data_IF_576625821214
#
_entry.id   IF_576625821214
#
_cell.length_a   1.000
_cell.length_b   1.000
_cell.length_c   1.000
_cell.angle_alpha   90.00
_cell.angle_beta   90.00
_cell.angle_gamma   90.00
#
_symmetry.space_group_name_H-M   'P 1'
#
loop_
_entity.id
_entity.type
_entity.pdbx_description
1 polymer ?
#
# COMPACT_ATOMS: atom_id res chain seq x y z
N UNK A 1 -21.64 -6.96 -23.25
CA UNK A 1 -23.38 -7.31 -22.99
C UNK A 1 -23.86 -6.03 -21.75
N UNK A 2 -24.96 -5.92 -21.70
CA UNK A 2 -25.56 -4.95 -21.04
C UNK A 2 -25.44 -5.13 -19.61
N UNK A 3 -24.58 -4.17 -18.94
CA UNK A 3 -24.29 -3.93 -17.52
C UNK A 3 -25.71 -3.85 -16.84
N UNK A 4 -26.19 -4.70 -15.95
CA UNK A 4 -27.14 -5.08 -15.06
C UNK A 4 -27.07 -3.54 -14.12
N UNK A 5 -28.12 -2.91 -13.76
CA UNK A 5 -27.95 -1.80 -12.73
C UNK A 5 -27.58 -2.53 -11.45
N UNK A 6 -27.10 -1.87 -10.33
CA UNK A 6 -26.54 -2.27 -9.27
C UNK A 6 -27.56 -2.45 -8.35
N UNK A 7 -28.80 -1.68 -8.99
CA UNK A 7 -30.61 -1.53 -7.39
C UNK A 7 -30.79 -3.67 -8.19
N UNK A 8 -30.69 -3.87 -9.83
CA UNK A 8 -31.37 -4.89 -10.43
C UNK A 8 -31.04 -5.97 -9.75
N UNK A 9 -29.48 -5.92 -9.22
CA UNK A 9 -28.71 -6.81 -9.23
C UNK A 9 -28.97 -7.39 -7.39
N UNK A 10 -28.98 -5.86 -7.22
CA UNK A 10 -29.63 -5.99 -5.78
C UNK A 10 -30.98 -7.01 -5.17
N UNK A 11 -32.07 -6.65 -6.06
CA UNK A 11 -33.12 -7.35 -6.55
C UNK A 11 -33.16 -8.63 -6.62
N UNK A 12 -32.28 -8.90 -7.42
CA UNK A 12 -31.73 -10.76 -7.77
C UNK A 12 -31.04 -11.23 -6.12
N UNK A 13 -30.19 -10.40 -5.22
CA UNK A 13 -29.72 -11.22 -4.20
C UNK A 13 -31.11 -11.44 -2.96
N UNK A 14 -31.71 -10.23 -3.04
CA UNK A 14 -32.91 -10.53 -2.58
C UNK A 14 -34.11 -12.04 -3.11
N UNK A 15 -34.66 -11.95 -3.92
CA UNK A 15 -34.83 -12.95 -4.62
C UNK A 15 -34.34 -14.72 -4.18
N UNK A 16 -33.15 -14.73 -4.79
CA UNK A 16 -32.23 -15.72 -4.36
C UNK A 16 -31.86 -16.05 -2.88
N UNK A 17 -32.23 -14.84 -2.79
CA UNK A 17 -31.74 -15.38 -0.85
C UNK A 17 -32.89 -16.09 -0.22
N UNK A 18 -34.49 -15.55 -0.58
CA UNK A 18 -35.14 -15.79 0.05
C UNK A 18 -35.83 -17.75 -0.50
N UNK A 19 -35.57 -17.74 -1.59
CA UNK A 19 -35.37 -19.25 -2.05
C UNK A 19 -34.44 -19.77 -2.09
N UNK A 20 -33.03 -19.66 -1.40
CA UNK A 20 -31.93 -20.35 -0.57
C UNK A 20 -32.62 -20.71 1.00
N UNK A 21 -33.05 -19.81 1.56
CA UNK A 21 -34.12 -20.04 2.78
C UNK A 21 -35.17 -21.54 3.00
N UNK A 22 -35.91 -21.46 1.58
CA UNK A 22 -37.11 -22.24 1.21
C UNK A 22 -35.87 -23.49 0.69
N UNK A 23 -34.68 -23.92 0.60
CA UNK A 23 -33.92 -24.78 -0.01
C UNK A 23 -34.55 -25.74 -1.72
N UNK A 24 -34.75 -24.67 -2.38
CA UNK A 24 -34.88 -24.42 -3.07
C UNK A 24 -33.81 -24.87 -4.08
N UNK A 25 -33.66 -25.99 -5.05
CA UNK A 25 -32.79 -26.04 -5.93
C UNK A 25 -32.20 -25.13 -6.60
N UNK A 26 -30.85 -24.79 -6.85
CA UNK A 26 -29.96 -23.49 -7.84
C UNK A 26 -30.01 -21.78 -7.26
N UNK A 27 -30.62 -22.24 -5.94
CA UNK A 27 -31.01 -20.97 -5.15
C UNK A 27 -29.67 -20.20 -4.46
N UNK A 28 -28.64 -21.24 -3.98
CA UNK A 28 -27.37 -21.23 -3.35
C UNK A 28 -26.48 -20.80 -4.75
N UNK A 29 -26.62 -21.02 -5.97
CA UNK A 29 -25.95 -20.65 -7.00
C UNK A 29 -26.41 -19.30 -7.60
N UNK A 30 -27.44 -19.34 -7.75
CA UNK A 30 -27.99 -17.77 -8.39
C UNK A 30 -27.38 -16.80 -7.20
N UNK A 31 -27.32 -17.26 -5.55
CA UNK A 31 -27.35 -16.17 -4.41
C UNK A 31 -25.77 -15.74 -4.68
N UNK A 32 -24.60 -17.10 -5.07
CA UNK A 32 -23.38 -16.47 -5.52
C UNK A 32 -22.93 -15.73 -6.48
N UNK A 33 -23.98 -15.82 -7.82
CA UNK A 33 -23.97 -15.35 -8.95
C UNK A 33 -24.15 -13.92 -8.72
N UNK A 34 -24.99 -13.58 -8.14
CA UNK A 34 -25.69 -12.01 -7.78
C UNK A 34 -24.74 -11.71 -7.19
N UNK A 35 -24.15 -12.06 -5.65
CA UNK A 35 -23.08 -11.73 -5.18
C UNK A 35 -21.44 -10.93 -5.77
N UNK A 36 -21.45 -12.55 -6.53
CA UNK A 36 -20.36 -12.12 -7.32
C UNK A 36 -20.62 -10.73 -8.66
N UNK A 37 -21.59 -10.54 -9.01
CA UNK A 37 -22.16 -9.64 -9.92
C UNK A 37 -21.93 -8.25 -9.00
N UNK A 38 -22.82 -8.22 -7.78
CA UNK A 38 -22.80 -7.15 -7.65
C UNK A 38 -21.09 -6.23 -7.03
N UNK A 39 -20.21 -7.31 -6.64
CA UNK A 39 -19.18 -6.76 -6.29
C UNK A 39 -18.12 -6.25 -7.73
N UNK A 40 -18.25 -7.12 -8.52
CA UNK A 40 -18.02 -6.97 -10.12
C UNK A 40 -18.29 -5.52 -10.35
N UNK A 41 -19.75 -4.85 -10.08
CA UNK A 41 -20.34 -4.00 -10.63
C UNK A 41 -19.77 -2.58 -9.71
N UNK A 42 -19.37 -2.96 -8.40
CA UNK A 42 -19.09 -1.96 -7.68
C UNK A 42 -17.57 -1.42 -7.36
N UNK A 43 -16.62 -2.78 -7.93
CA UNK A 43 -15.30 -2.61 -7.65
C UNK A 43 -14.74 -2.05 -8.42
N UNK A 44 -13.88 -0.62 -8.15
CA UNK A 44 -12.93 0.05 -9.36
C UNK A 44 -11.49 -1.18 -9.88
N UNK A 45 -11.52 -0.51 -11.07
CA UNK A 45 -10.27 -1.12 -11.39
C UNK A 45 -8.99 -1.27 -10.74
N UNK A 46 -8.72 -0.42 -9.85
CA UNK A 46 -7.45 0.08 -8.77
C UNK A 46 -7.64 -1.18 -7.69
N UNK A 47 -8.96 -1.56 -7.38
CA UNK A 47 -9.53 -2.42 -5.60
C UNK A 47 -9.72 -3.62 -7.01
N UNK A 48 -10.06 -4.23 -7.98
CA UNK A 48 -9.44 -4.94 -8.53
C UNK A 48 -8.31 -5.55 -8.75
N UNK A 49 -7.37 -4.41 -8.99
CA UNK A 49 -5.88 -5.27 -9.01
C UNK A 49 -5.12 -5.51 -7.73
N UNK A 50 -5.95 -4.38 -6.47
CA UNK A 50 -5.39 -4.85 -5.22
C UNK A 50 -6.10 -6.32 -5.24
N UNK A 51 -7.24 -6.46 -5.16
CA UNK A 51 -8.08 -7.41 -4.79
C UNK A 51 -7.97 -8.37 -6.11
N UNK A 52 -7.14 -8.38 -7.17
CA UNK A 52 -6.72 -9.09 -8.21
C UNK A 52 -5.30 -9.55 -8.24
N UNK A 53 -4.33 -8.78 -7.90
CA UNK A 53 -3.10 -8.83 -7.93
C UNK A 53 -2.50 -8.61 -6.86
N UNK A 54 -2.42 -8.92 -5.45
CA UNK A 54 -1.93 -8.19 -4.93
C UNK A 54 -1.55 -9.35 -3.46
N UNK A 55 -2.51 -9.98 -2.76
CA UNK A 55 -2.41 -10.72 -1.49
C UNK A 55 -3.26 -12.57 -1.74
N UNK A 56 -3.26 -13.01 -3.05
CA UNK A 56 -3.75 -14.39 -2.70
C UNK A 56 -2.98 -15.28 -3.43
N UNK A 57 -2.16 -14.81 -4.16
CA UNK A 57 -0.66 -15.80 -3.71
C UNK A 57 0.12 -15.45 -3.45
N UNK A 58 0.01 -14.17 -2.40
CA UNK A 58 0.51 -14.04 -1.21
C UNK A 58 0.02 -14.67 0.32
N UNK A 59 -1.59 -14.94 0.38
CA UNK A 59 -2.21 -15.87 0.04
C UNK A 59 -1.64 -16.36 -0.05
N UNK A 60 -1.10 -18.00 -0.76
CA UNK A 60 -0.98 -18.47 -1.33
C UNK A 60 0.29 -19.15 -0.62
N UNK A 61 1.25 -18.14 -0.69
CA UNK A 61 2.53 -18.50 0.02
C UNK A 61 2.70 -18.19 1.53
N UNK A 62 1.52 -17.51 2.16
CA UNK A 62 1.46 -17.48 3.66
C UNK A 62 0.80 -19.01 3.99
N UNK A 63 -0.40 -19.22 3.04
CA UNK A 63 -0.80 -20.89 3.16
C UNK A 63 0.39 -21.90 3.33
N UNK A 64 1.08 -21.56 2.53
CA UNK A 64 2.65 -22.57 2.57
C UNK A 64 2.90 -22.51 3.89
N UNK A 65 3.63 -21.41 4.25
CA UNK A 65 4.60 -20.85 5.80
C UNK A 65 3.69 -21.56 6.56
N UNK A 66 2.26 -21.01 6.92
CA UNK A 66 1.17 -21.59 7.88
C UNK A 66 1.15 -23.12 7.85
N UNK A 67 1.05 -23.48 6.89
CA UNK A 67 1.02 -25.66 6.64
C UNK A 67 2.71 -25.67 7.12
N UNK A 68 3.86 -25.43 7.36
CA UNK A 68 5.24 -25.63 7.24
C UNK A 68 5.53 -25.38 9.01
N UNK A 69 4.93 -24.36 9.34
CA UNK A 69 5.00 -24.18 10.99
C UNK A 69 3.44 -24.38 12.05
N UNK A 70 3.01 -25.46 11.12
CA UNK A 70 1.55 -26.02 11.47
C UNK A 70 0.75 -25.40 12.61
N UNK A 71 1.01 -24.07 12.05
CA UNK A 71 -0.17 -22.52 12.50
C UNK A 71 -1.55 -22.92 12.75
N UNK A 72 -2.15 -24.15 11.32
CA UNK A 72 -3.95 -24.35 11.34
C UNK A 72 -4.22 -25.07 12.81
N UNK A 73 -3.26 -25.92 12.90
CA UNK A 73 -3.10 -27.20 14.15
C UNK A 73 -3.21 -26.45 15.24
N UNK A 74 -2.09 -25.38 15.82
CA UNK A 74 -2.29 -24.45 16.90
C UNK A 74 -3.31 -23.73 17.08
N UNK A 75 -3.71 -22.88 16.04
CA UNK A 75 -5.37 -22.47 16.14
C UNK A 75 -6.87 -23.74 16.24
N UNK A 76 -6.26 -24.60 15.89
CA UNK A 76 -7.64 -25.87 15.84
C UNK A 76 -7.57 -26.37 17.66
N UNK A 77 -6.53 -26.52 18.40
CA UNK A 77 -5.64 -26.93 19.39
C UNK A 77 -6.93 -25.67 20.35
N UNK A 78 -6.42 -24.13 20.22
CA UNK A 78 -6.64 -23.26 20.97
C UNK A 78 -8.32 -23.19 20.91
N UNK A 79 -9.11 -23.71 20.00
CA UNK A 79 -10.42 -23.36 20.02
C UNK A 79 -10.77 -22.04 20.39
N UNK A 80 -12.07 -21.75 20.12
CA UNK A 80 -12.86 -20.06 20.55
C UNK A 80 -12.09 -19.27 21.27
N UNK A 81 -11.21 -19.73 22.21
CA UNK A 81 -10.52 -18.73 22.71
C UNK A 81 -9.41 -17.98 21.88
N UNK A 82 -8.95 -18.63 21.19
CA UNK A 82 -7.61 -18.66 19.99
C UNK A 82 -6.21 -18.41 20.26
N UNK A 83 -5.30 -17.74 19.90
CA UNK A 83 -3.97 -17.66 20.09
C UNK A 83 -3.66 -16.58 19.81
N UNK A 84 -2.48 -15.48 20.53
CA UNK A 84 -2.17 -14.32 20.78
C UNK A 84 -1.11 -14.43 19.78
N UNK A 85 -0.68 -13.38 18.88
CA UNK A 85 0.65 -13.53 17.87
C UNK A 85 1.87 -13.89 18.58
N UNK A 86 2.10 -13.44 20.13
CA UNK A 86 3.06 -13.95 20.88
C UNK A 86 2.76 -15.52 21.70
N UNK A 87 2.11 -16.05 21.75
CA UNK A 87 1.67 -17.66 22.04
C UNK A 87 1.71 -18.20 20.61
N UNK A 88 1.58 -17.96 19.65
CA UNK A 88 1.61 -18.20 18.44
C UNK A 88 3.23 -18.61 17.85
N UNK A 89 3.72 -17.60 18.21
CA UNK A 89 5.58 -17.22 18.00
C UNK A 89 6.15 -18.46 18.70
N UNK A 90 5.71 -18.40 20.27
CA UNK A 90 6.18 -19.34 21.37
C UNK A 90 6.27 -21.09 20.73
N UNK A 91 4.89 -21.28 20.08
CA UNK A 91 4.76 -22.23 19.37
C UNK A 91 5.34 -22.77 18.44
N UNK A 92 5.20 -21.76 17.60
CA UNK A 92 5.81 -22.02 15.59
C UNK A 92 7.54 -21.74 15.91
N UNK A 93 7.99 -21.22 16.79
CA UNK A 93 9.39 -20.53 16.46
C UNK A 93 9.32 -19.50 15.75
N UNK A 94 8.65 -18.78 14.78
CA UNK A 94 8.76 -17.66 13.88
C UNK A 94 8.12 -16.53 14.71
N UNK A 95 9.10 -15.15 14.45
CA UNK A 95 8.80 -13.93 15.05
C UNK A 95 7.45 -13.86 15.11
N UNK A 96 7.55 -12.75 16.54
CA UNK A 96 5.92 -12.25 16.50
C UNK A 96 5.57 -11.56 14.92
N UNK A 97 6.30 -10.75 14.84
CA UNK A 97 5.92 -9.63 13.79
C UNK A 97 5.18 -10.59 12.49
N UNK A 98 6.32 -11.29 12.04
CA UNK A 98 6.02 -11.81 10.83
C UNK A 98 5.03 -12.97 11.35
N UNK A 99 4.40 -13.66 12.24
CA UNK A 99 3.01 -14.29 12.33
C UNK A 99 2.10 -13.55 12.11
N UNK A 100 2.11 -12.11 12.61
CA UNK A 100 0.66 -11.50 12.55
C UNK A 100 0.98 -10.86 11.18
N UNK A 101 1.76 -10.63 10.41
CA UNK A 101 2.36 -10.44 9.03
C UNK A 101 1.17 -11.55 7.93
N UNK A 102 1.68 -12.68 8.52
CA UNK A 102 1.63 -13.70 7.68
C UNK A 102 -0.28 -14.07 7.87
N UNK A 103 -0.71 -14.05 9.01
CA UNK A 103 -2.68 -14.40 9.23
C UNK A 103 -2.66 -13.12 8.17
N UNK A 104 -2.57 -12.12 8.60
CA UNK A 104 -3.27 -10.69 7.96
C UNK A 104 -3.34 -11.22 6.26
N UNK A 105 -2.61 -11.82 5.79
CA UNK A 105 -2.23 -11.86 4.29
C UNK A 105 -2.64 -12.72 3.48
N UNK A 106 -3.15 -14.18 4.56
CA UNK A 106 -4.14 -15.10 3.90
C UNK A 106 -5.35 -14.61 3.03
N UNK A 107 -5.61 -13.43 2.47
CA UNK A 107 -6.76 -13.18 2.33
C UNK A 107 -6.96 -12.49 0.46
N UNK A 108 -5.99 -12.18 -0.57
CA UNK A 108 -6.75 -11.48 -1.79
C UNK A 108 -5.64 -11.24 -2.88
N UNK A 109 -5.08 -11.70 -3.80
CA UNK A 109 -4.42 -11.85 -5.38
C UNK A 109 -3.37 -11.75 -5.72
N UNK A 110 -3.33 -11.62 -7.56
CA UNK A 110 -1.74 -11.96 -8.55
C UNK A 110 -2.50 -11.26 -10.21
N UNK A 111 -1.34 -10.48 -10.99
CA UNK A 111 -0.43 -10.80 -12.53
C UNK A 111 0.67 -9.86 -12.69
N UNK A 112 0.92 -8.32 -12.31
CA UNK A 112 2.32 -7.78 -12.52
C UNK A 112 2.57 -8.15 -10.91
N UNK A 113 2.56 -8.84 -10.30
CA UNK A 113 3.07 -9.56 -9.34
C UNK A 113 2.81 -11.16 -9.47
N UNK A 114 2.63 -11.70 -10.87
CA UNK A 114 3.55 -12.83 -11.20
C UNK A 114 5.08 -13.06 -11.95
N UNK A 115 4.83 -11.93 -12.78
CA UNK A 115 6.28 -12.13 -13.64
C UNK A 115 7.42 -11.25 -12.90
N UNK A 116 7.25 -10.37 -11.89
CA UNK A 116 8.13 -9.59 -11.14
C UNK A 116 7.98 -9.62 -9.93
N UNK A 117 6.80 -9.64 -9.46
CA UNK A 117 6.71 -9.82 -7.96
C UNK A 117 6.57 -11.09 -7.65
N UNK A 118 6.17 -12.28 -8.05
CA UNK A 118 6.02 -13.48 -7.81
C UNK A 118 6.99 -14.21 -7.35
N UNK A 119 8.40 -13.90 -7.94
CA UNK A 119 9.73 -14.81 -7.88
C UNK A 119 10.36 -14.24 -6.40
N UNK A 120 9.79 -13.15 -5.99
CA UNK A 120 10.37 -12.13 -4.84
C UNK A 120 9.70 -13.22 -3.92
N UNK A 121 8.43 -12.83 -3.82
CA UNK A 121 7.45 -13.85 -2.87
C UNK A 121 7.41 -15.12 -2.54
N UNK A 122 7.75 -16.06 -3.56
CA UNK A 122 7.73 -17.36 -3.72
C UNK A 122 9.29 -17.55 -2.67
N UNK A 123 10.18 -16.47 -3.32
CA UNK A 123 11.64 -16.31 -2.38
C UNK A 123 12.06 -16.55 -1.09
N UNK A 124 10.70 -15.47 -0.32
CA UNK A 124 10.68 -15.68 0.67
C UNK A 124 11.00 -16.21 1.81
N UNK A 125 10.26 -17.65 2.04
CA UNK A 125 10.69 -19.11 2.89
C UNK A 125 12.14 -19.20 2.66
N UNK A 126 12.85 -19.14 1.41
CA UNK A 126 14.09 -20.04 1.17
C UNK A 126 15.15 -18.19 1.32
N UNK A 127 14.72 -17.29 1.26
CA UNK A 127 15.24 -16.09 1.90
C UNK A 127 15.12 -15.60 3.54
N UNK A 128 14.43 -15.87 3.26
CA UNK A 128 14.45 -15.56 5.45
C UNK A 128 14.90 -16.90 6.07
N UNK A 129 15.07 -18.07 5.66
CA UNK A 129 15.51 -19.01 5.90
C UNK A 129 17.37 -18.75 6.02
N UNK A 130 17.49 -18.55 4.75
CA UNK A 130 18.99 -18.09 4.68
C UNK A 130 19.94 -17.16 5.95
N UNK A 131 19.06 -16.24 5.86
CA UNK A 131 19.23 -14.79 6.71
C UNK A 131 18.93 -15.11 8.39
N UNK A 132 18.61 -16.31 8.90
CA UNK A 132 17.88 -16.65 9.94
C UNK A 132 16.96 -15.57 10.11
N UNK A 133 15.78 -15.20 9.61
CA UNK A 133 14.53 -14.59 9.52
C UNK A 133 14.69 -12.85 9.93
N UNK A 134 15.90 -12.65 10.01
CA UNK A 134 16.60 -11.12 9.94
C UNK A 134 15.57 -10.65 9.07
N UNK A 135 15.31 -9.04 8.90
CA UNK A 135 15.04 -8.53 8.36
C UNK A 135 16.32 -7.76 7.58
N UNK A 136 15.90 -7.56 5.85
CA UNK A 136 17.52 -6.91 5.45
C UNK A 136 17.27 -5.36 6.03
N UNK A 137 18.19 -4.47 5.25
CA UNK A 137 18.51 -3.11 5.80
C UNK A 137 17.65 -2.75 5.10
N UNK A 138 17.22 -1.55 5.29
CA UNK A 138 16.48 -0.54 4.45
C UNK A 138 17.14 0.10 3.41
N UNK A 139 16.39 -0.38 1.82
CA UNK A 139 17.37 0.43 0.56
C UNK A 139 18.48 -0.62 0.38
N UNK A 140 18.49 -1.94 0.87
CA UNK A 140 19.79 -2.88 0.57
C UNK A 140 19.36 -3.36 -0.50
N UNK A 141 20.31 -3.74 -1.37
CA UNK A 141 20.74 -4.24 -2.68
C UNK A 141 20.92 -5.93 -2.12
N UNK A 142 20.81 -6.31 -0.89
CA UNK A 142 20.35 -7.69 -0.79
C UNK A 142 19.25 -8.10 0.11
N UNK A 143 18.46 -7.86 -0.86
CA UNK A 143 17.13 -8.05 -0.81
C UNK A 143 16.22 -8.82 -1.15
N UNK A 144 15.13 -9.19 -0.34
CA UNK A 144 14.35 -10.58 -1.76
C UNK A 144 14.32 -10.09 -2.93
N UNK A 145 14.21 -9.46 -3.55
CA UNK A 145 14.01 -8.99 -4.91
C UNK A 145 15.54 -9.43 -5.52
N UNK A 146 16.59 -8.92 -5.15
CA UNK A 146 17.38 -8.91 -5.65
C UNK A 146 18.00 -10.72 -5.86
N UNK A 147 17.77 -11.27 -4.52
CA UNK A 147 17.96 -12.54 -4.32
C UNK A 147 16.97 -13.36 -5.59
N UNK A 148 15.84 -12.99 -5.63
CA UNK A 148 14.49 -13.77 -6.56
C UNK A 148 15.47 -13.53 -8.19
N UNK A 149 15.53 -12.64 -8.83
CA UNK A 149 15.76 -11.98 -9.79
C UNK A 149 17.73 -11.95 -10.18
N UNK A 150 17.69 -12.39 -9.24
CA UNK A 150 19.61 -12.95 -9.58
C UNK A 150 20.66 -11.65 -9.73
N UNK A 151 19.97 -10.50 -9.40
CA UNK A 151 20.32 -8.89 -9.90
C UNK A 151 21.18 -8.35 -8.37
N UNK A 152 22.28 -7.32 -8.99
CA UNK A 152 22.17 -6.17 -7.85
C UNK A 152 22.17 -5.14 -8.45
N UNK A 153 20.98 -4.40 -9.31
CA UNK A 153 20.38 -3.38 -9.44
C UNK A 153 19.48 -2.91 -8.73
N UNK A 154 18.98 -1.90 -8.03
CA UNK A 154 18.00 -1.55 -7.81
C UNK A 154 16.97 -1.84 -8.81
N UNK A 155 15.82 -2.01 -8.22
CA UNK A 155 14.54 -2.41 -8.61
C UNK A 155 13.96 -0.93 -9.74
N UNK A 156 14.06 -0.07 -9.62
CA UNK A 156 13.85 0.57 -11.04
C UNK A 156 14.78 0.79 -12.22
N UNK A 157 16.18 0.43 -11.61
CA UNK A 157 17.27 0.32 -12.72
C UNK A 157 17.00 -0.99 -13.34
N UNK A 158 16.91 -2.17 -12.85
CA UNK A 158 16.25 -3.39 -13.37
C UNK A 158 15.26 -3.26 -14.11
N UNK A 159 13.93 -2.53 -13.42
CA UNK A 159 13.11 -2.58 -14.73
C UNK A 159 13.58 -1.64 -16.14
N UNK A 160 14.32 -0.85 -15.88
CA UNK A 160 14.83 0.07 -17.36
C UNK A 160 15.62 -0.77 -18.10
N UNK A 161 16.53 -1.48 -17.14
CA UNK A 161 17.49 -2.76 -17.93
C UNK A 161 16.38 -3.78 -18.94
N UNK A 162 15.30 -4.07 -17.87
CA UNK A 162 14.72 -5.36 -18.15
C UNK A 162 13.54 -4.95 -19.05
N UNK A 163 13.28 -4.65 -20.35
CA UNK A 163 12.35 -4.53 -21.60
C UNK A 163 11.31 -5.68 -21.31
N UNK A 164 10.31 -5.77 -21.71
CA UNK A 164 9.23 -4.76 -21.58
C UNK A 164 8.97 -4.44 -19.51
N UNK A 165 9.79 -4.62 -18.68
CA UNK A 165 9.18 -4.67 -17.42
C UNK A 165 8.75 -3.41 -17.30
N UNK A 166 9.53 -1.78 -17.55
CA UNK A 166 8.95 -0.80 -16.72
C UNK A 166 7.48 -0.65 -17.69
N UNK A 167 7.74 -0.60 -19.10
CA UNK A 167 6.32 -0.08 -19.75
C UNK A 167 5.35 -0.93 -18.73
N UNK A 168 5.26 -2.58 -18.80
CA UNK A 168 4.28 -3.24 -17.83
C UNK A 168 4.07 -2.34 -15.97
N UNK A 169 5.35 -2.06 -15.37
CA UNK A 169 5.03 -1.19 -14.30
C UNK A 169 4.22 0.22 -14.39
N UNK A 170 4.50 1.00 -15.42
CA UNK A 170 4.08 2.14 -15.78
C UNK A 170 2.46 1.64 -15.97
N UNK A 171 1.59 0.69 -16.87
CA UNK A 171 0.34 0.52 -17.33
C UNK A 171 -0.34 0.14 -16.17
N UNK A 172 0.57 -0.46 -15.03
CA UNK A 172 0.06 -1.48 -13.71
C UNK A 172 0.03 0.36 -12.89
N UNK A 173 0.53 1.03 -12.63
CA UNK A 173 0.68 2.16 -12.00
C UNK A 173 -0.41 3.51 -12.39
N UNK A 174 -0.71 3.24 -13.65
CA UNK A 174 -1.63 4.02 -13.94
C UNK A 174 -3.12 3.52 -14.01
N UNK A 175 -3.30 1.68 -13.86
CA UNK A 175 -4.44 1.24 -13.54
C UNK A 175 -4.44 1.61 -11.97
N UNK A 176 -3.77 1.20 -11.33
CA UNK A 176 -3.96 1.08 -9.57
C UNK A 176 -4.24 2.48 -9.46
N UNK A 177 -4.16 3.89 -9.47
CA UNK A 177 -4.45 5.21 -9.69
C UNK A 177 -5.76 5.12 -10.36
N UNK A 178 -6.40 4.55 -11.43
CA UNK A 178 -7.69 4.74 -12.05
C UNK A 178 -8.82 4.73 -10.86
N UNK A 179 -9.49 5.41 -10.85
CA UNK A 179 -10.97 5.40 -10.02
C UNK A 179 -10.99 5.97 -8.52
N UNK A 180 -8.87 6.18 -8.06
CA UNK A 180 -9.16 6.19 -6.51
C UNK A 180 -9.69 8.25 -6.84
N UNK A 181 -10.25 8.35 -5.10
CA UNK A 181 -10.16 9.56 -5.18
C UNK A 181 -9.64 10.66 -4.80
N UNK A 182 -9.03 11.69 -5.42
CA UNK A 182 -7.70 12.32 -5.44
C UNK A 182 -7.86 13.46 -4.07
N UNK A 183 -7.13 13.55 -3.40
CA UNK A 183 -6.84 14.66 -2.30
C UNK A 183 -7.55 16.02 -2.83
N UNK A 184 -7.34 16.33 -3.50
CA UNK A 184 -8.04 17.77 -3.77
C UNK A 184 -9.72 17.47 -3.65
N UNK A 185 -10.13 15.75 -3.80
CA UNK A 185 -11.49 15.73 -4.00
C UNK A 185 -12.27 16.43 -3.00
N UNK A 186 -13.58 17.20 -3.36
CA UNK A 186 -14.56 17.70 -3.00
C UNK A 186 -14.82 16.92 -1.21
N UNK A 187 -14.26 18.17 -0.09
CA UNK A 187 -14.52 17.47 1.34
C UNK A 187 -13.24 16.22 1.91
N UNK A 188 -12.31 16.50 1.52
CA UNK A 188 -11.39 15.50 1.48
C UNK A 188 -10.16 17.13 2.59
N UNK A 189 -9.27 17.63 1.62
CA UNK A 189 -8.23 18.35 1.67
C UNK A 189 -9.16 20.16 0.96
N UNK A 190 -9.00 21.20 2.53
CA UNK A 190 -9.57 22.54 2.11
C UNK A 190 -8.53 23.27 0.78
N UNK A 191 -8.79 22.82 -0.25
CA UNK A 191 -7.83 23.35 -1.51
C UNK A 191 -7.65 25.14 -1.24
N UNK A 192 -9.59 25.11 -1.26
CA UNK A 192 -9.67 27.25 -1.45
C UNK A 192 -9.09 26.90 -0.34
N UNK A 193 -9.10 26.85 0.61
CA UNK A 193 -9.06 27.47 2.11
C UNK A 193 -7.43 28.02 2.02
N UNK A 194 -6.74 26.77 2.17
CA UNK A 194 -5.34 26.22 2.38
C UNK A 194 -4.14 26.34 1.02
N UNK A 195 -4.98 26.30 0.10
CA UNK A 195 -4.01 26.89 -1.48
C UNK A 195 -4.55 27.95 -1.97
N UNK A 196 -5.45 27.97 -2.38
CA UNK A 196 -6.20 29.20 -3.07
C UNK A 196 -6.34 30.54 -2.30
N UNK A 197 -6.90 30.57 -1.43
CA UNK A 197 -7.17 32.04 -0.59
C UNK A 197 -5.90 32.44 -0.02
N UNK A 198 -4.81 31.61 0.16
CA UNK A 198 -3.44 31.76 1.29
C UNK A 198 -2.32 31.51 -0.16
N UNK A 199 -2.91 31.87 -1.22
CA UNK A 199 -1.74 32.19 -2.16
C UNK A 199 -1.79 33.65 -2.04
N UNK A 200 -0.58 33.93 -2.52
CA UNK A 200 0.19 35.32 -2.47
C UNK A 200 1.41 35.17 -3.79
N UNK A 201 0.65 35.68 -4.64
CA UNK A 201 1.71 36.26 -5.95
C UNK A 201 2.89 37.18 -6.00
N UNK A 202 2.97 37.76 -4.50
CA UNK A 202 4.29 38.63 -4.22
C UNK A 202 5.01 37.76 -3.29
N UNK A 203 4.91 36.37 -2.99
CA UNK A 203 5.56 35.28 -2.25
C UNK A 203 5.98 34.64 -3.47
N UNK A 204 5.18 34.19 -4.59
CA UNK A 204 5.87 32.88 -5.79
C UNK A 204 4.36 33.12 -6.81
N UNK A 205 5.11 32.64 -7.83
CA UNK A 205 3.82 32.94 -8.83
C UNK A 205 3.50 31.68 -8.91
N UNK A 206 3.92 30.48 -7.93
CA UNK A 206 3.77 28.89 -8.36
C UNK A 206 2.84 28.71 -7.29
N UNK A 207 1.56 27.89 -7.80
CA UNK A 207 0.62 27.32 -7.08
C UNK A 207 0.80 25.70 -6.05
N UNK A 208 1.62 24.99 -6.90
CA UNK A 208 1.24 23.58 -6.79
C UNK A 208 3.41 23.04 -7.79
N UNK A 209 3.82 22.02 -6.97
CA UNK A 209 4.62 21.57 -7.44
C UNK A 209 4.73 20.14 -7.27
N UNK A 210 4.66 19.12 -8.67
CA UNK A 210 4.53 17.76 -8.44
C UNK A 210 5.46 16.62 -9.23
N UNK A 211 6.67 17.56 -9.80
CA UNK A 211 7.47 17.21 -10.41
C UNK A 211 8.73 17.30 -10.79
N UNK A 212 9.82 16.70 -9.85
CA UNK A 212 11.20 16.72 -10.08
C UNK A 212 11.88 15.73 -9.78
N UNK A 213 12.91 15.77 -10.04
CA UNK A 213 14.22 14.81 -9.95
C UNK A 213 14.58 15.42 -8.17
N UNK A 214 14.09 14.35 -7.31
CA UNK A 214 13.93 14.13 -6.14
C UNK A 214 15.55 14.16 -4.84
N UNK A 215 16.27 13.82 -5.89
CA UNK A 215 17.71 13.72 -5.45
C UNK A 215 18.86 14.93 -5.21
N UNK A 216 18.10 15.67 -6.36
CA UNK A 216 18.64 16.86 -6.92
C UNK A 216 17.92 18.10 -5.55
N UNK A 217 18.40 18.98 -5.08
CA UNK A 217 17.88 20.44 -4.80
C UNK A 217 16.43 21.10 -5.91
N UNK A 218 15.51 21.01 -5.02
CA UNK A 218 14.40 21.60 -5.72
C UNK A 218 14.10 23.01 -6.57
N UNK A 219 14.59 22.73 -7.85
CA UNK A 219 14.60 24.08 -8.28
C UNK A 219 13.45 25.79 -8.20
N UNK A 220 12.48 24.88 -7.93
CA UNK A 220 10.81 25.90 -7.89
C UNK A 220 11.01 26.40 -6.27
N UNK A 221 11.41 27.95 -6.31
CA UNK A 221 11.46 28.22 -4.38
C UNK A 221 10.18 28.80 -4.18
N UNK A 222 9.79 28.45 -3.48
CA UNK A 222 9.09 29.38 -2.39
C UNK A 222 7.41 29.62 -2.93
N UNK A 223 7.01 28.20 -3.78
CA UNK A 223 5.97 27.85 -4.17
C UNK A 223 5.06 27.54 -2.91
N UNK A 224 3.49 27.58 -3.32
CA UNK A 224 2.68 27.50 -2.50
C UNK A 224 2.55 26.49 -1.61
N UNK A 225 2.43 25.39 -2.43
CA UNK A 225 2.68 23.71 -2.07
C UNK A 225 3.39 22.90 -2.97
N UNK A 226 4.20 21.76 -2.39
CA UNK A 226 4.79 20.69 -3.05
C UNK A 226 4.26 19.71 -2.59
N UNK A 227 3.61 18.82 -3.53
CA UNK A 227 2.83 17.40 -3.47
C UNK A 227 4.15 16.58 -4.21
N UNK A 228 4.26 15.18 -3.11
CA UNK A 228 4.64 13.96 -3.41
C UNK A 228 3.53 13.09 -2.99
N UNK A 229 3.39 11.74 -4.23
CA UNK A 229 2.48 11.06 -3.82
C UNK A 229 3.31 9.65 -4.43
N UNK A 230 3.28 9.13 -3.29
CA UNK A 230 3.75 7.72 -2.88
C UNK A 230 5.49 7.40 -3.30
N UNK A 231 5.91 8.65 -3.00
CA UNK A 231 7.32 8.52 -3.64
C UNK A 231 8.36 8.40 -2.04
N UNK A 232 8.09 8.75 -1.06
CA UNK A 232 8.60 8.33 -0.27
C UNK A 232 8.80 6.92 0.68
N UNK A 233 8.06 6.23 0.60
CA UNK A 233 7.62 4.70 0.77
C UNK A 233 8.31 3.57 -0.36
N UNK A 234 8.66 3.97 -1.00
CA UNK A 234 9.66 3.49 -2.34
C UNK A 234 11.30 3.29 -1.24
N UNK A 235 11.69 4.33 -0.53
CA UNK A 235 12.85 4.75 -0.21
C UNK A 235 12.81 4.41 1.48
N UNK A 236 14.31 3.91 2.07
CA UNK A 236 14.74 3.84 3.21
C UNK A 236 14.31 4.81 3.95
N UNK A 237 14.88 5.19 5.21
CA UNK A 237 14.71 6.65 5.98
C UNK A 237 15.71 7.62 5.55
N UNK A 238 16.81 6.69 5.56
CA UNK A 238 18.39 8.17 4.79
C UNK A 238 18.15 8.57 4.10
N UNK A 239 17.69 7.83 2.30
CA UNK A 239 17.29 8.30 1.28
C UNK A 239 16.09 9.37 1.62
N UNK A 240 15.14 8.68 2.75
CA UNK A 240 13.98 9.88 2.03
C UNK A 240 14.14 10.68 3.08
N UNK A 241 15.01 11.39 4.18
CA UNK A 241 15.47 12.55 4.56
C UNK A 241 16.08 13.42 3.78
N UNK A 242 16.86 12.34 2.61
CA UNK A 242 17.92 13.18 1.48
C UNK A 242 17.07 13.68 0.74
N UNK A 243 15.57 13.06 0.90
CA UNK A 243 14.43 13.82 -0.73
C UNK A 243 13.95 15.12 -0.23
N UNK A 244 13.77 14.88 1.51
CA UNK A 244 12.58 16.23 2.13
C UNK A 244 13.90 17.40 1.99
N UNK A 245 15.23 16.74 2.71
CA UNK A 245 16.15 17.75 2.79
C UNK A 245 17.02 19.07 1.30
N UNK A 246 16.34 18.26 0.75
CA UNK A 246 16.47 18.76 -1.15
C UNK A 246 15.61 19.53 -1.26
N UNK A 247 13.78 19.16 -0.96
CA UNK A 247 13.25 19.35 -1.05
C UNK A 247 12.73 21.13 0.04
N UNK A 248 13.11 20.64 1.45
CA UNK A 248 13.35 22.45 2.26
C UNK A 248 13.92 23.18 1.84
N UNK A 249 15.04 23.35 1.41
CA UNK A 249 15.89 24.15 0.38
C UNK A 249 14.91 24.72 -0.54
N UNK A 250 13.80 24.59 -0.78
CA UNK A 250 12.99 25.52 -1.46
C UNK A 250 11.76 26.20 -0.82
N UNK A 251 11.65 25.63 0.19
CA UNK A 251 10.18 26.29 1.19
C UNK A 251 10.58 27.49 1.56
N UNK A 252 9.43 28.37 1.96
CA UNK A 252 9.24 29.53 2.83
C UNK A 252 8.87 29.23 3.88
N UNK A 253 9.29 29.72 4.97
CA UNK A 253 8.66 29.50 5.90
C UNK A 253 7.13 30.34 6.44
N UNK A 254 6.54 29.41 7.06
CA UNK A 254 4.79 30.15 7.43
C UNK A 254 4.10 30.20 6.21
N UNK A 255 5.01 29.93 4.74
CA UNK A 255 4.07 29.66 3.74
C UNK A 255 4.10 28.69 2.91
N UNK A 256 5.40 28.05 2.77
CA UNK A 256 5.00 27.11 1.49
C UNK A 256 4.44 25.75 2.69
N UNK A 257 3.87 24.92 2.18
CA UNK A 257 3.10 23.50 2.07
C UNK A 257 3.83 22.14 1.73
N UNK A 258 4.40 21.20 2.33
CA UNK A 258 4.41 19.90 1.93
C UNK A 258 3.57 19.20 1.81
N UNK A 259 2.62 18.46 0.87
CA UNK A 259 1.89 17.78 0.43
C UNK A 259 2.07 16.26 0.51
N UNK A 260 2.20 15.33 1.58
CA UNK A 260 2.40 14.09 1.04
C UNK A 260 1.05 12.80 1.17
N UNK A 261 0.98 12.64 -0.30
CA UNK A 261 -0.01 11.55 -0.18
C UNK A 261 0.85 9.90 -0.13
N UNK A 262 0.75 9.56 0.90
CA UNK A 262 1.43 8.47 1.48
C UNK A 262 0.09 7.70 2.50
N UNK A 263 0.57 6.27 2.82
CA UNK A 263 0.04 5.21 3.54
C UNK A 263 0.43 5.41 4.82
N UNK A 264 -0.37 6.08 5.57
CA UNK A 264 -0.18 5.61 7.00
C UNK A 264 -0.72 4.24 7.75
N UNK A 265 0.22 3.62 8.49
CA UNK A 265 -0.37 2.63 8.65
C UNK A 265 -0.81 2.24 10.27
N UNK A 266 -2.21 2.18 10.33
CA UNK A 266 -2.53 2.39 12.21
C UNK A 266 -1.79 0.69 12.41
N UNK A 267 -1.37 1.23 13.97
CA UNK A 267 -0.65 0.25 14.52
C UNK A 267 -1.98 -0.79 15.54
N UNK A 268 -3.52 -0.03 15.82
CA UNK A 268 -4.24 -0.63 16.75
C UNK A 268 -4.99 -1.25 15.41
N UNK A 269 -5.51 -0.84 14.42
CA UNK A 269 -6.52 -0.91 12.86
C UNK A 269 -6.12 -1.35 11.94
N UNK A 270 -4.76 -2.01 11.26
CA UNK A 270 -4.17 -1.77 9.86
C UNK A 270 -5.23 -2.00 9.14
N UNK A 271 -5.71 -1.63 7.79
CA UNK A 271 -5.78 -2.07 6.70
C UNK A 271 -5.36 -3.46 6.11
N UNK A 272 -6.13 -4.58 5.47
CA UNK A 272 -5.61 -5.43 4.42
C UNK A 272 -4.79 -4.55 3.77
N UNK A 273 -5.37 -3.59 2.77
CA UNK A 273 -4.67 -2.34 1.78
C UNK A 273 -3.33 -2.42 2.03
N UNK A 274 -3.28 -1.18 3.23
CA UNK A 274 -2.15 -0.93 4.02
C UNK A 274 -0.91 -2.21 4.15
N UNK A 275 -0.66 -3.09 4.83
CA UNK A 275 -0.48 -4.23 5.10
C UNK A 275 -0.07 -5.16 4.10
N UNK A 276 -0.93 -5.23 2.95
CA UNK A 276 -0.42 -6.09 1.36
C UNK A 276 0.48 -4.54 1.14
N UNK A 277 0.37 -3.47 1.30
CA UNK A 277 1.26 -2.62 0.08
C UNK A 277 2.60 -2.84 0.94
N UNK A 278 2.60 -2.97 2.29
CA UNK A 278 3.87 -3.25 3.06
C UNK A 278 5.00 -4.62 2.63
N UNK A 279 3.81 -5.48 2.57
CA UNK A 279 5.05 -6.62 2.10
C UNK A 279 5.65 -6.37 0.38
N UNK A 280 4.66 -5.96 0.13
CA UNK A 280 4.99 -5.73 -1.28
C UNK A 280 6.58 -4.43 -1.60
N UNK A 281 6.40 -3.66 -0.53
CA UNK A 281 7.40 -2.52 -0.38
C UNK A 281 8.62 -3.42 0.12
N UNK A 282 8.61 -4.23 1.31
CA UNK A 282 9.82 -4.91 1.38
C UNK A 282 10.14 -5.88 0.53
N UNK A 283 9.23 -6.84 -0.81
CA UNK A 283 9.41 -7.62 -1.30
C UNK A 283 10.30 -7.42 -2.69
N UNK A 284 9.87 -5.99 -3.03
CA UNK A 284 10.58 -4.79 -4.01
C UNK A 284 11.89 -4.10 -4.02
N UNK A 285 12.06 -3.40 -2.79
CA UNK A 285 12.65 -2.26 -2.49
C UNK A 285 13.55 -3.01 -1.17
N UNK A 286 13.15 -3.12 -0.36
CA UNK A 286 13.35 -3.73 0.75
C UNK A 286 13.27 -2.82 1.95
N UNK A 287 11.94 -2.08 2.08
CA UNK A 287 11.59 -0.82 2.90
C UNK A 287 10.20 -1.17 3.38
N UNK A 288 9.40 0.03 3.84
CA UNK A 288 8.35 -0.49 4.94
C UNK A 288 7.79 0.71 4.41
N UNK A 289 6.42 0.33 4.92
CA UNK A 289 5.01 1.44 4.96
C UNK A 289 5.00 2.26 6.05
N UNK A 290 5.11 3.37 6.46
CA UNK A 290 5.83 3.71 7.95
C UNK A 290 3.72 4.46 8.88
N UNK A 291 4.11 4.13 9.60
CA UNK A 291 2.96 4.21 11.07
C UNK A 291 3.26 5.77 11.05
N UNK A 292 2.18 6.50 11.90
CA UNK A 292 2.30 8.00 11.74
C UNK A 292 3.41 8.44 12.78
N UNK A 293 3.98 7.38 13.90
CA UNK A 293 5.34 8.44 14.74
C UNK A 293 6.36 8.05 13.86
N UNK A 294 6.22 7.12 12.83
CA UNK A 294 7.84 6.89 12.01
C UNK A 294 7.48 8.12 11.10
N UNK A 295 6.20 8.60 10.23
CA UNK A 295 6.39 9.62 9.61
C UNK A 295 6.55 10.58 10.22
N UNK A 296 6.51 11.18 11.43
CA UNK A 296 6.47 12.34 12.43
C UNK A 296 8.15 12.26 12.31
N UNK A 297 8.70 11.07 12.72
CA UNK A 297 10.23 10.71 13.18
C UNK A 297 11.30 11.26 11.63
N UNK A 298 10.96 10.81 10.51
CA UNK A 298 11.73 11.26 9.07
C UNK A 298 10.83 12.65 8.66
N UNK A 299 10.25 13.26 8.93
CA UNK A 299 9.97 14.62 8.82
C UNK A 299 10.50 15.43 9.54
N UNK A 300 10.93 15.09 10.79
CA UNK A 300 10.92 16.08 11.84
C UNK A 300 12.90 15.85 11.76
N UNK A 301 12.99 14.92 10.88
CA UNK A 301 14.63 14.91 11.22
C UNK A 301 14.91 15.99 9.67
N UNK A 302 14.41 16.12 9.03
CA UNK A 302 14.41 16.90 7.75
C UNK A 302 13.87 18.49 8.29
N UNK A 303 13.58 18.67 9.32
CA UNK A 303 12.75 20.23 9.48
C UNK A 303 12.00 20.82 9.18
N UNK A 304 10.72 19.33 9.30
CA UNK A 304 9.42 19.64 8.67
C UNK A 304 8.31 19.44 9.95
N UNK A 305 7.29 19.80 10.35
CA UNK A 305 6.56 19.60 11.42
C UNK A 305 5.03 19.25 10.26
N UNK A 306 4.46 17.89 11.13
CA UNK A 306 3.21 17.68 10.55
C UNK A 306 2.23 18.34 11.13
N UNK A 307 1.26 19.26 10.04
CA UNK A 307 0.12 20.14 10.47
C UNK A 307 -1.36 19.47 11.04
N UNK A 308 -1.23 18.48 9.85
CA UNK A 308 -2.41 17.11 9.75
C UNK A 308 -2.43 16.44 9.12
N UNK A 309 -3.02 15.15 9.45
CA UNK A 309 -3.05 13.91 8.69
C UNK A 309 -4.74 13.43 8.31
N UNK A 310 -4.78 13.89 7.01
CA UNK A 310 -6.12 13.45 6.29
C UNK A 310 -6.63 12.42 5.91
N UNK A 311 -7.16 11.61 6.73
CA UNK A 311 -7.49 10.34 6.59
C UNK A 311 -9.22 10.02 6.03
N UNK A 312 -9.62 8.94 5.12
CA UNK A 312 -10.97 8.60 5.05
C UNK A 312 -11.20 7.02 5.74
N UNK A 313 -12.22 6.45 6.29
CA UNK A 313 -12.64 5.02 6.91
C UNK A 313 -12.55 4.39 5.54
N UNK A 314 -12.11 3.09 5.38
CA UNK A 314 -11.80 2.43 4.44
C UNK A 314 -10.75 2.40 2.99
N UNK A 315 -10.35 3.60 3.16
CA UNK A 315 -9.27 3.61 2.17
C UNK A 315 -7.87 3.47 3.17
N UNK A 316 -6.66 3.21 2.58
CA UNK A 316 -5.05 2.71 2.75
C UNK A 316 -4.51 4.62 3.31
N UNK A 317 -4.32 5.45 1.61
CA UNK A 317 -3.71 6.39 1.79
C UNK A 317 -4.11 7.53 2.79
N UNK A 318 -3.63 8.47 3.05
CA UNK A 318 -3.57 9.70 3.69
C UNK A 318 -2.77 10.48 3.36
N UNK A 319 -3.68 11.52 3.25
CA UNK A 319 -2.58 13.09 2.96
C UNK A 319 -2.00 13.73 4.58
N UNK A 320 -0.80 13.81 4.77
CA UNK A 320 -0.24 14.52 5.15
C UNK A 320 0.39 15.44 4.86
N UNK A 321 -0.33 16.45 5.63
CA UNK A 321 0.10 18.12 5.33
C UNK A 321 1.34 18.58 6.35
N UNK A 322 2.32 18.91 5.82
CA UNK A 322 3.88 19.61 6.47
C UNK A 322 4.08 20.66 6.38
N UNK A 323 4.75 21.38 7.29
CA UNK A 323 5.47 22.97 7.11
C UNK A 323 6.90 22.92 7.93
N UNK A 324 7.23 23.95 7.26
CA UNK A 324 9.13 24.14 7.61
C UNK A 324 8.65 24.30 9.72
N UNK A 325 9.73 23.90 10.59
CA UNK A 325 9.42 23.75 11.61
C UNK A 325 9.78 25.35 11.78
#
# INVERSE_FOLDING_TARGET
>A
MASSSVSSILDGIAAAGKSFGENEAGSREALIEYSRSLVAALEIPGEFIQRSFWAEPAMSANIRIAVDVKLFQHLKEAGDAGLSASALSEKTGVDVSLLQRLTRHLVAIISFCYDTGRPSFNGFPEFFKKTYYQSPSLGSLEGPFQDAHKTQLPFFEWLVATPPHLQHFDSFMSAHRAGKANWYGPGFYPVSERMITSFDASSSDVLLVDIHDFFTPQPIKGARSYSLYSILHDWGDDEGVEILENLVLALKKGYSRVLLNEIVVSEEKPTIAATSMDMMMLAHFSVRERTEAEWRAILAKAGLNIVHIYTYPGVAESLIEAELA
#
